data_IF_525690425741
#
_entry.id   IF_525690425741
#
_cell.length_a   1.000
_cell.length_b   1.000
_cell.length_c   1.000
_cell.angle_alpha   90.00
_cell.angle_beta   90.00
_cell.angle_gamma   90.00
#
_symmetry.space_group_name_H-M   'P 1'
#
loop_
_entity.id
_entity.type
_entity.pdbx_description
1 polymer ?
#
# COMPACT_ATOMS: atom_id res chain seq x y z
N UNK A 1 -80.50 -43.90 22.06
CA UNK A 1 -80.18 -42.47 22.73
C UNK A 1 -78.54 -42.34 22.29
N UNK A 2 -78.12 -41.85 21.67
CA UNK A 2 -76.91 -41.69 21.17
C UNK A 2 -75.89 -40.79 21.62
N UNK A 3 -74.97 -41.03 21.79
CA UNK A 3 -73.78 -39.90 22.82
C UNK A 3 -73.15 -39.73 21.66
N UNK A 4 -72.56 -38.63 20.50
CA UNK A 4 -71.34 -38.29 19.64
C UNK A 4 -70.17 -38.26 20.92
N UNK A 5 -69.45 -38.64 20.70
CA UNK A 5 -67.54 -38.16 20.83
C UNK A 5 -67.35 -37.18 19.92
N UNK A 6 -66.62 -36.26 20.37
CA UNK A 6 -66.27 -35.28 19.24
C UNK A 6 -65.11 -35.88 19.94
N UNK A 7 -64.14 -36.06 19.04
CA UNK A 7 -62.35 -36.58 19.25
C UNK A 7 -61.75 -35.44 18.67
N UNK A 8 -61.08 -34.52 19.29
CA UNK A 8 -60.38 -33.33 19.18
C UNK A 8 -58.92 -33.25 18.55
N UNK A 9 -58.72 -33.76 17.04
CA UNK A 9 -57.41 -34.20 16.77
C UNK A 9 -56.16 -32.79 16.71
N UNK A 10 -55.44 -32.95 17.81
CA UNK A 10 -54.41 -32.13 17.84
C UNK A 10 -53.45 -31.95 16.94
N UNK A 11 -53.21 -31.50 15.95
CA UNK A 11 -52.25 -31.23 15.18
C UNK A 11 -51.30 -30.78 15.43
N UNK A 12 -50.08 -31.52 16.39
CA UNK A 12 -48.65 -30.60 16.07
C UNK A 12 -47.83 -30.31 15.23
N UNK A 13 -48.04 -29.05 15.25
CA UNK A 13 -46.68 -28.46 14.42
C UNK A 13 -45.52 -28.53 14.91
N UNK A 14 -44.74 -29.51 14.61
CA UNK A 14 -43.52 -29.46 14.86
C UNK A 14 -42.77 -28.56 13.92
N UNK A 15 -42.27 -26.76 14.39
CA UNK A 15 -41.47 -26.08 14.22
C UNK A 15 -39.84 -26.19 14.26
N UNK A 16 -39.41 -26.98 13.07
CA UNK A 16 -38.33 -26.80 12.85
C UNK A 16 -37.43 -25.92 12.96
N UNK A 17 -36.65 -25.50 14.39
CA UNK A 17 -35.72 -23.94 14.52
C UNK A 17 -34.46 -24.62 14.09
N UNK A 18 -33.99 -24.39 12.54
CA UNK A 18 -32.59 -24.39 12.17
C UNK A 18 -31.89 -23.59 12.88
N UNK A 19 -30.43 -24.12 13.87
CA UNK A 19 -29.60 -23.08 14.47
C UNK A 19 -28.82 -22.22 13.25
N UNK A 20 -29.04 -21.03 13.31
CA UNK A 20 -28.18 -19.94 12.29
C UNK A 20 -26.91 -20.29 13.32
N UNK A 21 -26.21 -20.97 12.33
CA UNK A 21 -24.68 -20.85 12.75
C UNK A 21 -24.10 -19.12 12.25
N UNK A 22 -23.72 -18.19 13.61
CA UNK A 22 -23.25 -17.03 13.28
C UNK A 22 -21.87 -17.30 11.94
N UNK A 23 -22.36 -16.86 10.94
CA UNK A 23 -20.76 -16.46 9.88
C UNK A 23 -20.01 -15.37 10.51
N UNK A 24 -19.28 -15.57 11.52
CA UNK A 24 -17.87 -14.89 11.30
C UNK A 24 -17.06 -14.27 10.57
N UNK A 25 -17.30 -12.81 10.05
CA UNK A 25 -16.54 -12.35 9.02
C UNK A 25 -15.46 -12.83 9.51
N UNK A 26 -14.50 -13.35 8.82
CA UNK A 26 -12.60 -13.05 8.33
C UNK A 26 -12.57 -12.02 8.64
N UNK A 27 -12.07 -11.51 9.70
CA UNK A 27 -10.98 -10.08 9.66
C UNK A 27 -9.94 -10.48 8.25
N UNK A 28 -9.93 -9.85 7.47
CA UNK A 28 -9.04 -9.34 6.44
C UNK A 28 -7.75 -8.72 7.52
N UNK A 29 -6.67 -9.16 7.65
CA UNK A 29 -5.91 -7.76 8.60
C UNK A 29 -5.68 -6.79 7.31
N UNK A 30 -6.26 -6.25 6.96
CA UNK A 30 -5.99 -4.93 6.33
C UNK A 30 -6.15 -3.90 7.13
N UNK A 31 -4.29 -3.96 7.70
CA UNK A 31 -3.86 -2.48 7.85
C UNK A 31 -4.25 -1.16 7.70
N UNK A 32 -4.12 0.01 8.11
CA UNK A 32 -3.99 0.80 7.49
C UNK A 32 -2.67 1.05 6.17
N UNK A 33 -3.29 1.73 5.27
CA UNK A 33 -1.98 1.63 3.87
C UNK A 33 -0.85 2.62 4.70
N UNK A 34 0.34 1.87 4.41
CA UNK A 34 1.23 2.57 4.77
C UNK A 34 2.14 3.58 3.52
N UNK A 35 1.59 5.01 3.97
CA UNK A 35 2.31 5.77 2.68
C UNK A 35 3.85 6.30 2.84
N UNK A 36 4.41 6.31 1.90
CA UNK A 36 5.82 7.04 1.66
C UNK A 36 5.71 7.80 0.76
N UNK A 37 6.65 8.78 0.72
CA UNK A 37 7.15 9.76 -0.36
C UNK A 37 7.73 9.41 -1.25
N UNK A 38 7.69 9.68 -2.49
CA UNK A 38 8.50 9.11 -3.13
C UNK A 38 10.09 10.07 -3.29
N UNK A 39 10.84 9.05 -3.77
CA UNK A 39 12.53 9.12 -3.15
C UNK A 39 12.82 9.88 -1.03
N UNK A 40 11.61 9.26 -0.50
CA UNK A 40 11.70 9.22 0.93
C UNK A 40 11.91 7.80 1.52
N UNK A 41 12.73 7.39 2.86
CA UNK A 41 12.34 6.70 3.30
C UNK A 41 12.02 6.59 4.68
N UNK A 42 11.10 5.73 5.57
CA UNK A 42 9.93 6.03 6.56
C UNK A 42 10.94 4.09 7.08
N UNK A 43 11.04 4.64 8.57
CA UNK A 43 11.24 3.40 9.19
C UNK A 43 9.45 2.73 9.64
N UNK A 44 9.53 1.50 9.49
CA UNK A 44 8.73 0.64 10.18
C UNK A 44 9.06 -0.11 11.38
N UNK A 45 8.12 -0.50 12.04
CA UNK A 45 8.44 -1.21 13.49
C UNK A 45 7.70 -2.57 13.41
N UNK A 46 7.72 -3.36 13.69
CA UNK A 46 7.01 -4.57 13.64
C UNK A 46 6.78 -5.39 14.74
N UNK A 47 6.00 -6.21 14.99
CA UNK A 47 5.34 -6.33 16.60
C UNK A 47 6.38 -8.07 16.68
N UNK A 48 6.71 -8.58 15.76
CA UNK A 48 7.61 -9.82 15.53
C UNK A 48 8.69 -10.11 14.68
N UNK A 49 9.93 -10.65 14.80
CA UNK A 49 11.15 -11.13 13.90
C UNK A 49 10.94 -11.36 12.46
N UNK A 50 11.52 -10.43 11.76
CA UNK A 50 10.96 -10.83 10.80
C UNK A 50 12.31 -11.91 9.40
N UNK A 51 11.97 -12.60 9.52
CA UNK A 51 13.35 -13.44 7.98
C UNK A 51 12.81 -13.28 6.99
N UNK A 52 11.54 -12.60 6.55
CA UNK A 52 11.34 -12.77 5.09
C UNK A 52 10.55 -11.51 4.99
N UNK A 53 11.25 -10.38 3.94
CA UNK A 53 10.06 -9.58 3.40
C UNK A 53 10.12 -9.04 2.09
N UNK A 54 8.60 -8.84 1.76
CA UNK A 54 8.29 -9.44 -0.01
C UNK A 54 7.67 -7.99 -0.49
N UNK A 55 8.21 -7.13 -1.47
CA UNK A 55 7.65 -6.58 -2.07
C UNK A 55 6.71 -6.54 -3.46
N UNK A 56 5.80 -6.62 -3.50
CA UNK A 56 5.30 -6.79 -4.50
C UNK A 56 5.67 -6.13 -5.95
N UNK A 57 5.66 -4.99 -6.20
CA UNK A 57 6.69 -4.50 -7.30
C UNK A 57 8.10 -3.22 -6.37
N UNK A 58 9.30 -3.52 -6.94
CA UNK A 58 9.92 -3.25 -6.49
C UNK A 58 10.58 -1.49 -7.31
N UNK A 59 9.61 -1.90 -7.99
CA UNK A 59 9.67 -0.42 -9.08
C UNK A 59 8.86 0.49 -8.58
N UNK A 60 7.82 0.28 -7.47
CA UNK A 60 7.22 1.46 -7.07
C UNK A 60 7.51 1.41 -5.38
N UNK A 61 8.04 0.67 -4.61
CA UNK A 61 9.25 0.61 -3.11
C UNK A 61 9.86 -0.35 -3.09
N UNK A 62 10.76 0.15 -2.31
CA UNK A 62 11.91 -0.89 -1.71
C UNK A 62 12.07 -1.20 -0.24
N UNK A 63 12.09 -2.14 0.53
CA UNK A 63 12.72 -2.27 1.84
C UNK A 63 13.87 -3.32 2.21
N UNK A 64 13.99 -2.79 3.19
CA UNK A 64 15.29 -3.46 3.58
C UNK A 64 15.27 -3.48 5.35
N UNK A 65 15.64 -4.62 5.45
CA UNK A 65 15.61 -5.13 6.86
C UNK A 65 16.69 -4.73 7.66
N UNK A 66 16.71 -3.59 8.61
CA UNK A 66 17.62 -3.41 9.09
C UNK A 66 17.80 -3.80 10.46
N UNK A 67 17.38 -4.74 11.48
CA UNK A 67 17.09 -5.18 12.36
C UNK A 67 15.72 -6.32 12.45
N UNK A 68 15.63 -7.61 12.83
CA UNK A 68 15.22 -8.26 12.60
C UNK A 68 13.25 -7.51 13.22
N UNK A 69 12.93 -6.54 13.78
CA UNK A 69 11.96 -5.92 13.79
C UNK A 69 11.96 -4.34 13.43
N UNK A 70 13.07 -3.98 12.82
CA UNK A 70 12.95 -2.82 12.04
C UNK A 70 13.56 -2.98 10.35
N UNK A 71 12.25 -2.47 9.79
CA UNK A 71 12.14 -2.27 8.79
C UNK A 71 12.63 -0.84 8.11
N UNK A 72 13.46 -0.67 6.66
CA UNK A 72 13.40 0.43 6.40
C UNK A 72 12.95 0.64 4.61
N UNK A 73 11.60 0.63 4.90
CA UNK A 73 10.47 1.26 3.40
C UNK A 73 11.07 2.42 2.50
N UNK A 74 11.32 2.28 1.18
CA UNK A 74 11.64 3.56 0.45
C UNK A 74 10.71 3.35 -0.35
N UNK A 75 10.16 4.89 -0.77
CA UNK A 75 9.65 5.17 -1.95
C UNK A 75 10.01 5.51 -3.35
N UNK A 76 9.86 4.44 -4.53
CA UNK A 76 10.81 4.91 -5.56
C UNK A 76 10.38 6.11 -6.81
N UNK A 77 8.80 4.87 -6.70
CA UNK A 77 7.94 6.28 -7.74
C UNK A 77 6.67 5.89 -7.66
N UNK A 78 5.67 6.89 -7.71
CA UNK A 78 4.45 6.90 -7.62
C UNK A 78 3.61 5.75 -7.96
N UNK A 79 2.65 5.61 -6.63
CA UNK A 79 1.73 3.84 -7.26
C UNK A 79 2.06 3.47 -6.02
N UNK A 80 1.23 2.04 -5.96
CA UNK A 80 0.72 0.97 -5.20
C UNK A 80 1.26 -0.28 -5.45
N UNK A 81 1.51 -0.86 -4.17
CA UNK A 81 2.45 -2.40 -4.23
C UNK A 81 2.07 -3.00 -2.76
N UNK A 82 1.99 -3.68 -2.21
CA UNK A 82 2.00 -4.99 -0.93
C UNK A 82 3.51 -4.93 -0.50
N UNK A 83 3.31 -4.99 0.71
CA UNK A 83 4.45 -5.49 1.75
C UNK A 83 4.25 -6.93 2.60
N UNK A 84 4.73 -7.73 2.32
CA UNK A 84 4.47 -9.02 2.87
C UNK A 84 5.72 -9.59 4.19
N UNK A 85 5.23 -9.38 5.03
CA UNK A 85 6.59 -9.90 6.15
C UNK A 85 6.65 -10.84 6.89
N UNK A 86 7.36 -12.29 6.41
CA UNK A 86 6.74 -13.44 7.36
C UNK A 86 8.09 -13.42 8.05
N UNK A 87 7.66 -14.70 9.57
CA UNK A 87 8.61 -14.81 10.28
C UNK A 87 9.95 -15.99 9.86
N UNK A 88 10.60 -17.09 10.36
CA UNK A 88 11.39 -17.78 10.12
C UNK A 88 10.80 -19.12 10.16
N UNK A 89 9.57 -19.43 10.07
CA UNK A 89 9.01 -20.37 10.04
C UNK A 89 7.39 -20.29 8.66
N UNK A 90 7.81 -19.03 8.24
CA UNK A 90 6.99 -18.89 6.45
C UNK A 90 5.30 -18.28 7.31
N UNK A 91 5.12 -17.84 8.41
CA UNK A 91 3.76 -17.21 8.85
C UNK A 91 4.31 -16.21 8.57
N UNK A 92 2.97 -15.55 7.89
CA UNK A 92 2.62 -13.81 7.47
C UNK A 92 2.74 -13.02 9.13
N UNK A 93 3.74 -12.15 9.17
CA UNK A 93 3.67 -10.90 10.50
C UNK A 93 2.65 -10.07 10.06
N UNK A 94 2.89 -9.64 8.62
CA UNK A 94 2.55 -8.57 8.52
C UNK A 94 1.83 -8.79 6.87
N UNK A 95 0.92 -8.04 6.49
CA UNK A 95 0.29 -8.08 5.00
C UNK A 95 -0.35 -6.56 4.88
N UNK A 96 0.47 -5.49 4.44
CA UNK A 96 0.09 -4.17 4.09
C UNK A 96 -0.13 -3.94 3.31
N UNK A 97 -0.36 -3.02 2.65
CA UNK A 97 -0.85 -1.94 1.24
C UNK A 97 0.15 -1.19 0.95
N UNK A 98 1.36 -0.94 0.37
CA UNK A 98 1.94 0.53 0.19
C UNK A 98 1.49 1.52 -0.58
N UNK A 99 1.09 2.43 -0.08
CA UNK A 99 1.06 3.84 -0.94
C UNK A 99 2.44 4.78 -1.55
N UNK A 100 2.96 4.55 -2.14
CA UNK A 100 3.79 5.96 -2.46
C UNK A 100 3.36 7.12 -2.98
N UNK A 101 3.51 8.10 -2.58
CA UNK A 101 3.05 9.36 -2.78
C UNK A 101 3.68 10.10 -3.05
N UNK A 102 3.24 11.46 -3.97
CA UNK A 102 4.50 12.67 -4.45
C UNK A 102 3.96 13.27 -3.15
N UNK A 103 4.89 14.17 -2.82
CA UNK A 103 5.28 15.55 -1.85
C UNK A 103 4.65 16.74 -2.90
N UNK A 104 3.37 16.87 -2.84
CA UNK A 104 2.44 18.19 -3.60
C UNK A 104 3.28 19.31 -3.32
N UNK A 105 3.62 19.78 -2.13
CA UNK A 105 3.75 21.03 -1.76
C UNK A 105 4.29 22.46 -2.29
N UNK A 106 5.55 21.89 -3.17
CA UNK A 106 5.97 22.56 -4.13
C UNK A 106 6.54 22.14 -5.48
N UNK A 107 5.54 21.63 -5.83
CA UNK A 107 5.85 21.46 -7.50
C UNK A 107 4.80 21.95 -8.44
N UNK A 108 5.53 22.59 -9.25
CA UNK A 108 4.62 23.56 -10.33
C UNK A 108 4.70 22.68 -11.64
N UNK A 109 4.14 22.39 -12.52
CA UNK A 109 3.97 21.55 -13.98
C UNK A 109 3.96 22.69 -14.91
N UNK A 110 4.84 22.79 -15.88
CA UNK A 110 4.51 24.06 -17.12
C UNK A 110 4.28 23.02 -17.84
N UNK A 111 3.50 23.79 -18.78
CA UNK A 111 3.05 23.10 -20.81
C UNK A 111 3.53 24.18 -20.95
N UNK A 112 4.51 23.62 -22.09
CA UNK A 112 4.98 24.56 -23.42
C UNK A 112 4.43 23.91 -24.32
N UNK A 113 3.09 24.00 -25.22
CA UNK A 113 2.57 23.25 -25.93
C UNK A 113 1.79 21.64 -25.45
N UNK A 114 2.52 20.74 -25.84
CA UNK A 114 2.78 19.33 -25.76
C UNK A 114 3.42 18.79 -24.92
N UNK A 115 4.94 19.78 -24.41
CA UNK A 115 6.08 19.51 -23.70
C UNK A 115 5.14 19.55 -22.22
N UNK A 116 5.63 19.03 -21.22
CA UNK A 116 5.09 19.01 -19.88
C UNK A 116 6.87 18.99 -19.05
N UNK A 117 6.63 19.94 -17.89
CA UNK A 117 8.14 20.04 -17.05
C UNK A 117 7.71 20.16 -15.74
N UNK A 118 8.45 19.47 -15.05
CA UNK A 118 7.64 19.75 -12.76
C UNK A 118 8.77 20.56 -13.13
N UNK A 119 8.72 20.88 -12.16
CA UNK A 119 9.59 22.19 -11.00
C UNK A 119 9.26 22.04 -9.90
N UNK A 120 10.24 21.91 -9.05
CA UNK A 120 9.99 22.10 -7.57
C UNK A 120 10.68 23.41 -7.13
N UNK A 121 9.93 24.20 -6.41
CA UNK A 121 9.49 25.49 -6.17
C UNK A 121 10.01 26.05 -4.48
N UNK A 122 10.76 26.10 -3.86
CA UNK A 122 11.49 26.71 -2.66
C UNK A 122 12.01 27.42 -2.09
N UNK A 123 12.26 28.75 -2.28
CA UNK A 123 11.50 29.65 -2.88
C UNK A 123 12.06 29.68 -4.45
N UNK A 124 13.25 29.60 -4.69
CA UNK A 124 13.42 29.38 -6.10
C UNK A 124 13.12 27.43 -6.89
N UNK A 125 12.78 28.11 -8.62
CA UNK A 125 12.29 26.82 -9.03
C UNK A 125 13.17 26.00 -9.60
N UNK A 126 13.41 24.59 -9.20
CA UNK A 126 14.34 23.85 -9.59
C UNK A 126 13.59 22.44 -11.01
N UNK A 127 14.77 22.06 -11.85
CA UNK A 127 14.23 21.08 -12.21
C UNK A 127 14.01 19.71 -11.43
N UNK A 128 12.87 19.30 -11.87
CA UNK A 128 12.41 17.83 -10.89
C UNK A 128 11.98 16.83 -12.12
N UNK A 129 12.50 15.62 -12.33
CA UNK A 129 11.99 14.83 -12.87
C UNK A 129 10.75 14.13 -12.63
N UNK A 130 9.84 13.68 -13.41
CA UNK A 130 8.29 13.16 -12.92
C UNK A 130 7.86 12.56 -13.91
N UNK A 131 7.44 11.18 -13.82
CA UNK A 131 6.66 10.54 -15.03
C UNK A 131 5.61 11.44 -15.49
N UNK A 132 5.76 11.23 -17.13
CA UNK A 132 5.40 11.94 -17.54
C UNK A 132 5.59 13.37 -18.03
N UNK A 133 7.16 13.84 -17.83
CA UNK A 133 7.65 14.70 -18.16
C UNK A 133 7.90 14.66 -19.80
N UNK A 134 8.29 15.61 -20.25
CA UNK A 134 8.94 16.10 -21.76
C UNK A 134 10.16 15.15 -21.63
N UNK A 135 10.45 13.97 -22.58
CA UNK A 135 12.00 13.35 -22.84
C UNK A 135 13.21 14.24 -22.92
N UNK A 136 13.18 15.34 -23.34
CA UNK A 136 14.10 16.01 -23.86
C UNK A 136 14.24 16.97 -22.41
N UNK A 137 13.09 17.48 -21.86
CA UNK A 137 14.05 18.16 -20.53
C UNK A 137 14.09 17.09 -19.44
N UNK A 138 13.81 16.10 -18.96
CA UNK A 138 14.33 14.76 -17.98
C UNK A 138 15.84 14.71 -18.31
N UNK A 139 16.01 14.61 -19.98
CA UNK A 139 17.04 13.76 -20.06
C UNK A 139 18.38 14.91 -19.87
N UNK A 140 18.04 15.98 -19.97
CA UNK A 140 19.05 17.69 -19.80
C UNK A 140 19.13 17.44 -18.33
N UNK A 141 18.13 17.29 -17.36
CA UNK A 141 18.11 17.06 -16.09
C UNK A 141 19.21 16.21 -15.32
N UNK A 142 18.71 14.96 -15.43
CA UNK A 142 19.64 13.83 -15.66
C UNK A 142 21.08 14.08 -16.14
N UNK A 143 21.48 14.89 -17.19
CA UNK A 143 22.84 15.16 -17.70
C UNK A 143 23.90 16.50 -16.70
N UNK A 144 22.47 17.51 -16.50
CA UNK A 144 23.11 18.56 -15.97
C UNK A 144 23.67 17.98 -14.02
N UNK A 145 22.73 16.58 -13.60
CA UNK A 145 23.09 15.97 -12.62
C UNK A 145 24.33 15.49 -12.50
N UNK A 146 24.42 14.66 -13.55
CA UNK A 146 25.57 13.88 -13.52
C UNK A 146 26.86 14.78 -13.19
N UNK A 147 26.69 15.72 -13.78
CA UNK A 147 28.15 16.84 -13.96
C UNK A 147 28.24 17.31 -12.89
N UNK A 148 27.24 17.50 -12.21
CA UNK A 148 27.46 18.38 -10.61
C UNK A 148 28.19 16.85 -9.62
N UNK A 149 27.75 15.60 -9.64
CA UNK A 149 28.06 14.26 -9.76
C UNK A 149 29.16 13.69 -9.63
N UNK A 150 29.88 13.92 -11.09
CA UNK A 150 31.10 13.91 -11.63
C UNK A 150 32.47 14.80 -10.89
N UNK A 151 31.64 16.22 -10.68
CA UNK A 151 32.66 17.12 -10.19
C UNK A 151 32.91 17.36 -8.23
N UNK A 152 32.37 16.21 -7.70
CA UNK A 152 31.95 16.14 -6.35
C UNK A 152 32.77 14.74 -5.95
N UNK A 153 33.55 14.26 -6.96
CA UNK A 153 34.49 13.68 -6.78
C UNK A 153 36.21 13.93 -6.75
#
# INVERSE_FOLDING_TARGET
MSSLRRQSVFVFALLMAAPMLPTSPAAGADGAPISVKVNMARILRINAPAATVIIGNPGVADVTIQDPQTLVLTGKSYGQTNLIVLDDIGNPIADTLVEVVQAQADLVTVYLGNARTTLTCAPVCQPTIMLGDDPSFSSSAVASSNLVEGAAQ
#
